data_IF_044230010055
#
_entry.id   IF_044230010055
#
_cell.length_a   1.000
_cell.length_b   1.000
_cell.length_c   1.000
_cell.angle_alpha   90.00
_cell.angle_beta   90.00
_cell.angle_gamma   90.00
#
_symmetry.space_group_name_H-M   'P 1'
#
loop_
_entity.id
_entity.type
_entity.pdbx_description
1 polymer ?
#
# COMPACT_ATOMS: atom_id res chain seq x y z
N UNK A 1 51.85 -15.36 -5.02
CA UNK A 1 50.44 -15.14 -3.97
C UNK A 1 50.18 -14.45 -3.24
N UNK A 2 49.03 -13.95 -4.09
CA UNK A 2 48.57 -13.01 -3.12
C UNK A 2 47.20 -13.28 -3.17
N UNK A 3 46.53 -13.27 -1.71
CA UNK A 3 45.13 -13.56 -1.65
C UNK A 3 44.46 -12.65 -1.56
N UNK A 4 43.29 -12.81 -2.45
CA UNK A 4 42.43 -12.00 -2.81
C UNK A 4 41.06 -12.35 -1.47
N UNK A 5 40.93 -11.64 -0.67
CA UNK A 5 39.73 -12.02 0.31
C UNK A 5 38.25 -11.22 -0.84
N UNK A 6 37.81 -12.21 -1.25
CA UNK A 6 36.34 -11.50 -1.41
C UNK A 6 35.48 -10.83 -0.55
N UNK A 7 35.55 -9.92 -0.65
CA UNK A 7 34.89 -9.36 0.13
C UNK A 7 33.40 -9.44 -0.11
N UNK A 8 32.53 -10.23 0.67
CA UNK A 8 31.09 -10.91 0.91
C UNK A 8 30.95 -8.86 0.64
N UNK A 9 29.84 -8.90 -0.46
CA UNK A 9 29.09 -7.54 -0.30
C UNK A 9 27.85 -8.24 0.46
N UNK A 10 28.04 -6.89 1.55
CA UNK A 10 26.37 -7.16 2.14
C UNK A 10 25.39 -6.48 2.26
N UNK A 11 25.11 -6.69 0.90
CA UNK A 11 24.06 -5.68 0.52
C UNK A 11 22.89 -6.41 0.00
N UNK A 12 22.78 -7.76 -0.31
CA UNK A 12 21.94 -8.65 -1.21
C UNK A 12 21.31 -9.72 0.02
N UNK A 13 20.16 -9.53 1.15
CA UNK A 13 19.62 -10.49 1.94
C UNK A 13 17.88 -10.49 3.17
N UNK A 14 17.73 -9.18 2.63
CA UNK A 14 16.59 -9.06 3.25
C UNK A 14 15.05 -9.27 2.60
N UNK A 15 15.25 -9.12 1.61
CA UNK A 15 13.88 -9.51 0.37
C UNK A 15 12.57 -10.21 0.50
N UNK A 16 13.50 -11.52 0.99
CA UNK A 16 13.09 -13.02 1.02
C UNK A 16 11.85 -13.62 2.07
N UNK A 17 11.76 -12.05 2.95
CA UNK A 17 10.22 -12.78 4.11
C UNK A 17 9.49 -11.83 4.14
N UNK A 18 9.55 -10.84 3.17
CA UNK A 18 7.97 -10.29 2.73
C UNK A 18 7.08 -10.97 1.49
N UNK A 19 5.69 -10.93 2.12
CA UNK A 19 4.82 -11.44 0.96
C UNK A 19 5.25 -10.26 -0.05
N UNK A 20 5.10 -10.28 -1.39
CA UNK A 20 4.44 -9.54 -2.26
C UNK A 20 3.15 -9.18 -2.07
N UNK A 21 3.38 -7.17 -1.98
CA UNK A 21 1.61 -7.08 -2.19
C UNK A 21 0.75 -7.16 -3.36
N UNK A 22 -0.37 -7.25 -2.74
CA UNK A 22 -1.34 -7.62 -4.05
C UNK A 22 -1.10 -5.99 -5.22
N UNK A 23 -1.50 -6.97 -6.75
CA UNK A 23 -1.33 -6.12 -7.75
C UNK A 23 -2.52 -5.29 -7.47
N UNK A 24 -2.23 -3.70 -7.94
CA UNK A 24 -2.78 -2.65 -7.72
C UNK A 24 -3.64 -2.79 -8.71
N UNK A 25 -5.12 -1.87 -8.42
CA UNK A 25 -5.95 -2.00 -9.72
C UNK A 25 -6.02 -0.80 -10.30
N UNK A 26 -6.67 -1.33 -10.96
CA UNK A 26 -6.70 -0.55 -12.64
C UNK A 26 -5.68 -0.77 -13.39
N UNK A 27 -4.27 -1.13 -13.45
CA UNK A 27 -3.88 -1.01 -14.75
C UNK A 27 -4.35 -1.21 -16.18
N UNK A 28 -5.14 -1.86 -16.40
CA UNK A 28 -6.20 -1.90 -17.59
C UNK A 28 -6.25 -0.44 -18.45
N UNK A 29 -6.20 0.32 -17.49
CA UNK A 29 -6.99 2.01 -17.49
C UNK A 29 -6.49 3.00 -16.96
N UNK A 30 -5.63 3.44 -17.56
CA UNK A 30 -3.92 3.73 -17.01
C UNK A 30 -4.82 5.96 -17.13
N UNK A 31 -4.42 6.58 -16.27
CA UNK A 31 -4.69 8.21 -16.33
C UNK A 31 -3.46 8.34 -17.31
N UNK A 32 -3.87 9.92 -17.59
CA UNK A 32 -2.41 10.24 -18.02
C UNK A 32 -1.18 10.46 -17.78
N UNK A 33 -1.50 10.75 -16.33
CA UNK A 33 -0.10 11.51 -15.73
C UNK A 33 0.52 9.53 -15.58
N UNK A 34 -0.16 8.57 -14.84
CA UNK A 34 0.26 7.19 -14.77
C UNK A 34 0.73 6.85 -16.50
N UNK A 35 0.59 7.37 -17.50
CA UNK A 35 0.91 6.93 -18.68
C UNK A 35 2.35 7.95 -18.82
N UNK A 36 2.57 9.00 -18.55
CA UNK A 36 3.78 9.81 -18.68
C UNK A 36 4.36 9.02 -17.66
N UNK A 37 4.33 8.64 -16.73
CA UNK A 37 4.89 7.79 -15.40
C UNK A 37 5.47 6.76 -15.75
N UNK A 38 4.51 5.46 -16.51
CA UNK A 38 5.29 4.67 -17.40
C UNK A 38 6.28 5.09 -18.49
N UNK A 39 6.13 5.94 -19.22
CA UNK A 39 7.50 6.72 -20.28
C UNK A 39 8.68 7.07 -19.42
N UNK A 40 8.24 7.77 -18.40
CA UNK A 40 9.50 7.78 -18.03
C UNK A 40 10.19 6.77 -17.41
N UNK A 41 9.41 6.11 -16.76
CA UNK A 41 10.28 4.92 -16.30
C UNK A 41 11.04 3.91 -17.08
N UNK A 42 10.44 4.21 -18.66
CA UNK A 42 10.48 3.19 -19.62
C UNK A 42 9.93 1.84 -19.69
N UNK A 43 8.87 1.79 -18.97
CA UNK A 43 8.28 0.52 -19.13
C UNK A 43 7.54 0.33 -20.47
N UNK A 44 7.97 -1.02 -20.86
CA UNK A 44 7.02 -1.40 -22.32
C UNK A 44 5.51 -2.03 -22.12
N UNK A 45 4.80 -1.27 -22.72
CA UNK A 45 3.91 -1.70 -23.17
C UNK A 45 3.15 -2.65 -22.63
N UNK A 46 3.62 -3.73 -23.54
CA UNK A 46 3.63 -5.01 -23.23
C UNK A 46 3.37 -5.75 -21.74
N UNK A 47 4.52 -5.25 -21.27
CA UNK A 47 4.61 -5.72 -19.69
C UNK A 47 3.77 -4.78 -18.83
N UNK A 48 3.18 -4.00 -19.10
CA UNK A 48 2.08 -3.11 -18.26
C UNK A 48 0.72 -4.05 -18.87
N UNK A 49 0.37 -4.91 -20.18
CA UNK A 49 -0.19 -5.37 -20.85
C UNK A 49 -0.82 -6.87 -19.69
N UNK A 50 0.62 -7.78 -19.86
CA UNK A 50 0.96 -8.62 -19.23
C UNK A 50 0.09 -8.55 -17.19
N UNK A 51 1.09 -7.78 -17.00
CA UNK A 51 0.49 -6.82 -15.09
C UNK A 51 -1.10 -7.03 -15.38
N UNK A 52 -1.37 -6.19 -16.00
CA UNK A 52 -3.25 -5.61 -16.34
C UNK A 52 -3.70 -6.91 -16.16
N UNK A 53 -3.17 -7.94 -16.85
CA UNK A 53 -4.14 -9.40 -16.70
C UNK A 53 -4.65 -9.84 -15.82
N UNK A 54 -3.41 -9.82 -14.15
CA UNK A 54 -3.42 -10.44 -13.40
C UNK A 54 -4.46 -8.72 -12.43
N UNK A 55 -4.43 -7.42 -12.87
CA UNK A 55 -4.68 -6.50 -11.81
C UNK A 55 -6.45 -6.42 -11.87
N UNK A 56 -6.88 -5.98 -10.16
CA UNK A 56 -8.14 -6.28 -10.38
C UNK A 56 -9.03 -4.88 -10.74
N UNK A 57 -10.18 -5.12 -11.23
CA UNK A 57 -10.90 -3.70 -11.78
C UNK A 57 -10.82 -2.76 -10.64
N UNK A 58 -10.82 -1.77 -10.80
CA UNK A 58 -10.74 -0.28 -9.85
C UNK A 58 -12.34 -0.70 -8.80
N UNK A 59 -11.90 -0.91 -7.77
CA UNK A 59 -13.80 -0.97 -7.38
C UNK A 59 -13.71 0.41 -7.44
N UNK A 60 -14.98 1.09 -7.35
CA UNK A 60 -15.17 2.46 -7.10
C UNK A 60 -15.29 2.16 -5.98
N UNK A 61 -14.22 3.48 -5.25
CA UNK A 61 -14.27 3.85 -4.21
C UNK A 61 -15.56 4.71 -4.05
N UNK A 62 -16.82 3.89 -3.52
CA UNK A 62 -17.99 4.58 -2.70
C UNK A 62 -17.15 4.73 -1.64
N UNK A 63 -17.06 6.22 -1.33
CA UNK A 63 -16.81 6.91 -0.44
C UNK A 63 -17.48 6.09 1.05
N UNK A 64 -16.70 4.68 1.36
CA UNK A 64 -17.01 3.99 1.91
C UNK A 64 -17.11 4.64 3.67
N UNK A 65 -17.86 5.51 3.40
CA UNK A 65 -18.18 6.68 4.67
C UNK A 65 -19.24 5.94 6.00
N UNK A 66 -19.39 4.54 6.20
CA UNK A 66 -20.06 3.68 6.67
C UNK A 66 -19.03 2.99 7.47
N UNK A 67 -18.33 2.63 6.54
CA UNK A 67 -17.49 1.63 6.78
C UNK A 67 -16.43 2.42 7.43
N UNK A 68 -15.77 3.86 7.43
CA UNK A 68 -14.68 4.69 7.92
C UNK A 68 -15.60 5.10 9.30
N UNK A 69 -17.13 5.48 9.33
CA UNK A 69 -17.88 5.70 10.51
C UNK A 69 -17.21 4.60 11.44
N UNK A 70 -17.88 3.39 10.79
CA UNK A 70 -17.96 2.21 12.26
C UNK A 70 -15.94 1.96 12.63
N UNK A 71 -15.55 1.96 11.98
CA UNK A 71 -14.06 1.92 12.09
C UNK A 71 -13.27 3.55 13.09
N UNK A 72 -13.76 4.70 12.70
CA UNK A 72 -13.81 5.48 13.66
C UNK A 72 -14.38 5.46 15.14
N UNK A 73 -15.34 4.98 14.79
CA UNK A 73 -16.15 4.22 16.19
C UNK A 73 -15.77 3.00 17.25
N UNK A 74 -14.85 2.77 16.40
CA UNK A 74 -13.92 1.21 16.87
C UNK A 74 -12.47 1.99 17.11
N UNK A 75 -12.17 2.93 17.14
CA UNK A 75 -11.33 3.90 18.10
C UNK A 75 -11.16 4.11 19.61
N UNK A 76 -10.44 3.72 20.28
CA UNK A 76 -10.10 4.36 21.66
C UNK A 76 -10.32 5.60 21.90
N UNK A 77 -10.98 5.99 23.14
CA UNK A 77 -11.66 6.91 23.52
C UNK A 77 -10.08 7.87 23.37
N UNK A 78 -9.25 7.69 24.47
CA UNK A 78 -7.80 8.41 24.57
C UNK A 78 -7.28 8.69 23.00
N UNK A 79 -7.64 7.81 21.96
CA UNK A 79 -6.89 8.04 20.68
C UNK A 79 -7.81 8.87 20.36
N UNK A 80 -9.09 9.22 20.41
CA UNK A 80 -9.74 10.48 19.56
C UNK A 80 -9.43 11.29 20.33
N UNK A 81 -9.42 11.52 21.65
CA UNK A 81 -9.63 12.80 22.37
C UNK A 81 -7.84 13.40 22.24
N UNK A 82 -6.79 12.78 21.78
CA UNK A 82 -5.43 13.25 21.33
C UNK A 82 -5.57 13.53 20.31
N UNK A 83 -6.28 13.21 19.09
CA UNK A 83 -6.50 13.94 17.27
C UNK A 83 -7.09 14.35 17.48
N UNK A 84 -8.44 14.77 18.33
CA UNK A 84 -8.93 15.83 18.43
C UNK A 84 -8.32 17.39 18.49
N UNK A 85 -7.41 17.41 19.96
CA UNK A 85 -6.65 18.22 20.57
C UNK A 85 -5.54 18.87 18.99
N UNK A 86 -4.91 17.75 18.76
CA UNK A 86 -4.13 18.04 17.35
C UNK A 86 -5.29 18.59 16.27
N UNK A 87 -5.81 18.76 15.62
CA UNK A 87 -7.02 19.10 15.13
C UNK A 87 -7.31 20.58 15.49
N UNK A 88 -7.48 20.96 16.57
CA UNK A 88 -7.54 22.14 17.60
C UNK A 88 -6.19 23.09 17.58
N UNK A 89 -4.91 22.88 18.31
CA UNK A 89 -3.84 23.02 17.15
C UNK A 89 -3.23 23.50 15.92
N UNK A 90 -4.05 23.03 15.05
CA UNK A 90 -3.94 23.75 13.54
C UNK A 90 -3.82 22.29 12.67
N UNK A 91 -3.56 21.14 13.32
CA UNK A 91 -2.85 19.99 12.27
C UNK A 91 -4.01 19.29 11.52
N UNK A 92 -5.17 19.76 11.60
CA UNK A 92 -6.39 19.10 10.45
C UNK A 92 -5.63 17.82 9.83
N UNK A 93 -5.29 19.02 8.45
CA UNK A 93 -4.78 18.08 7.61
C UNK A 93 -3.73 16.88 7.49
N UNK A 94 -3.46 16.84 8.86
CA UNK A 94 -2.07 16.06 9.07
C UNK A 94 -2.61 15.08 9.68
N UNK A 95 -3.75 15.27 10.57
CA UNK A 95 -4.46 14.21 11.35
C UNK A 95 -5.21 13.29 10.12
N UNK A 96 -5.97 13.89 9.43
CA UNK A 96 -7.07 13.69 7.95
C UNK A 96 -6.33 12.79 7.51
N UNK A 97 -4.56 12.97 7.08
CA UNK A 97 -3.56 11.89 6.38
C UNK A 97 -3.58 10.53 6.92
N UNK A 98 -3.62 10.65 8.51
CA UNK A 98 -2.58 9.69 9.00
C UNK A 98 -4.12 8.66 9.31
N UNK A 99 -5.05 9.14 9.65
CA UNK A 99 -6.41 8.93 9.97
C UNK A 99 -6.81 8.21 8.33
N UNK A 100 -6.77 8.43 7.28
CA UNK A 100 -7.03 7.81 6.05
C UNK A 100 -5.48 6.78 5.47
N UNK A 101 -4.77 7.12 5.76
CA UNK A 101 -4.04 5.94 5.46
C UNK A 101 -3.94 4.70 6.69
N UNK A 102 -4.33 4.95 7.82
CA UNK A 102 -4.88 3.79 8.83
C UNK A 102 -6.08 3.36 8.20
N UNK A 103 -7.07 3.97 7.89
CA UNK A 103 -8.16 3.37 7.45
C UNK A 103 -8.01 1.83 6.14
N UNK A 104 -7.09 2.94 5.22
CA UNK A 104 -6.64 1.89 4.04
C UNK A 104 -6.32 0.75 4.75
N UNK A 105 -5.23 0.71 5.32
CA UNK A 105 -4.15 -0.60 6.17
C UNK A 105 -5.26 -1.59 6.64
N UNK A 106 -6.08 -0.86 7.37
CA UNK A 106 -7.13 -1.57 7.94
C UNK A 106 -8.15 -2.50 6.90
N UNK A 107 -8.61 -1.58 5.98
CA UNK A 107 -8.96 -2.49 4.73
C UNK A 107 -8.52 -3.90 4.02
N UNK A 108 -6.99 -3.70 3.87
CA UNK A 108 -6.06 -4.36 3.20
C UNK A 108 -5.40 -5.79 4.36
N UNK A 109 -5.64 -5.87 5.47
CA UNK A 109 -5.25 -7.04 6.09
C UNK A 109 -5.57 -8.26 5.22
N UNK A 110 -4.85 -9.28 4.54
CA UNK A 110 -4.94 -10.53 3.60
C UNK A 110 -5.31 -11.08 4.35
N UNK A 111 -6.82 -11.69 4.59
CA UNK A 111 -6.81 -13.48 4.93
C UNK A 111 -5.39 -14.24 5.20
N UNK A 112 -5.23 -14.62 6.34
CA UNK A 112 -3.95 -15.17 6.28
C UNK A 112 -4.20 -16.79 5.64
N UNK A 113 -3.76 -17.08 4.25
CA UNK A 113 -4.18 -18.37 4.25
C UNK A 113 -3.30 -19.64 4.71
N UNK A 114 -4.26 -20.46 5.62
CA UNK A 114 -3.78 -21.63 6.62
C UNK A 114 -3.42 -22.70 5.72
N UNK A 115 -1.97 -22.70 5.58
CA UNK A 115 -1.43 -24.30 4.91
C UNK A 115 -2.15 -25.44 5.63
N UNK A 116 -2.88 -25.95 5.16
CA UNK A 116 -3.41 -27.15 5.52
C UNK A 116 -2.56 -28.06 4.61
N UNK A 117 -1.30 -28.60 5.30
CA UNK A 117 -0.49 -29.86 4.44
C UNK A 117 -0.82 -31.12 5.32
N UNK A 118 -1.58 -31.90 4.24
CA UNK A 118 -1.80 -33.49 4.36
C UNK A 118 -0.99 -33.95 4.91
#
# INVERSE_FOLDING_TARGET
MLDVTGEDDPGESDFDGHVEPPVPPALGALTAAQRVLAEFLRLDGDLIAIAAQASPALAETADDSDGLAAWVAGLLVSEKDRLLTRVVQGEAARVRMELLHRFRGHRHSPPTRGGSGT
#
